data_IF_630900684409
#
_entry.id   IF_630900684409
#
_cell.length_a   1.000
_cell.length_b   1.000
_cell.length_c   1.000
_cell.angle_alpha   90.00
_cell.angle_beta   90.00
_cell.angle_gamma   90.00
#
_symmetry.space_group_name_H-M   'P 1'
#
loop_
_entity.id
_entity.type
_entity.pdbx_description
1 polymer ?
#
# COMPACT_ATOMS: atom_id res chain seq x y z
N UNK A 1 -12.13 -13.06 -9.30
CA UNK A 1 -10.65 -13.15 -10.58
C UNK A 1 -9.54 -13.31 -9.68
N UNK A 2 -9.10 -14.23 -9.40
CA UNK A 2 -7.74 -14.64 -8.44
C UNK A 2 -6.55 -14.04 -9.40
N UNK A 3 -5.41 -13.87 -8.10
CA UNK A 3 -4.37 -12.93 -8.31
C UNK A 3 -3.14 -14.42 -9.14
N UNK A 4 -2.35 -13.61 -9.73
CA UNK A 4 -1.49 -14.23 -10.78
C UNK A 4 0.00 -14.10 -10.07
N UNK A 5 0.10 -13.48 -9.22
CA UNK A 5 1.05 -13.48 -8.06
C UNK A 5 0.76 -14.52 -6.47
N UNK A 6 0.55 -15.37 -6.55
CA UNK A 6 0.48 -15.93 -5.22
C UNK A 6 1.53 -16.58 -4.03
N UNK A 7 1.24 -16.44 -2.73
CA UNK A 7 2.31 -17.24 -1.93
C UNK A 7 1.27 -17.94 -0.76
N UNK A 8 1.36 -19.11 -0.97
CA UNK A 8 -0.04 -20.10 -0.06
C UNK A 8 -1.36 -19.75 -0.36
N UNK A 9 -1.79 -19.55 -1.94
CA UNK A 9 -2.72 -19.13 -2.13
C UNK A 9 -3.18 -17.82 -1.50
N UNK A 10 -2.62 -16.97 -1.04
CA UNK A 10 -2.86 -15.57 -1.05
C UNK A 10 -2.06 -14.29 -2.13
N UNK A 11 -2.84 -13.56 -2.31
CA UNK A 11 -1.96 -12.55 -3.50
C UNK A 11 -1.03 -12.15 -2.43
N UNK A 12 0.15 -12.16 -3.16
CA UNK A 12 1.62 -10.89 -2.95
C UNK A 12 1.37 -9.90 -2.56
N UNK A 13 0.88 -9.31 -3.31
CA UNK A 13 0.66 -7.93 -3.91
C UNK A 13 -0.01 -7.20 -2.09
N UNK A 14 -1.25 -7.59 -1.93
CA UNK A 14 -1.90 -7.96 -0.84
C UNK A 14 -1.43 -8.17 0.95
N UNK A 15 -0.50 -8.95 0.98
CA UNK A 15 0.64 -9.56 1.74
C UNK A 15 1.28 -8.31 1.99
N UNK A 16 2.15 -7.40 1.51
CA UNK A 16 3.29 -6.58 1.09
C UNK A 16 2.51 -5.01 1.30
N UNK A 17 1.44 -4.78 0.91
CA UNK A 17 0.58 -3.98 1.16
C UNK A 17 0.46 -2.92 2.43
N UNK A 18 0.50 -3.59 3.67
CA UNK A 18 0.39 -3.22 4.82
C UNK A 18 1.94 -2.60 5.30
N UNK A 19 2.71 -2.49 4.69
CA UNK A 19 4.40 -2.19 5.29
C UNK A 19 4.77 -1.04 4.40
N UNK A 20 4.06 -0.24 3.23
CA UNK A 20 4.54 0.36 2.80
C UNK A 20 3.46 1.77 3.12
N UNK A 21 1.96 1.48 2.86
CA UNK A 21 1.08 1.76 3.68
C UNK A 21 1.51 2.38 5.14
N UNK A 22 1.50 1.74 6.00
CA UNK A 22 1.98 1.66 7.44
C UNK A 22 3.43 2.67 7.56
N UNK A 23 4.08 2.21 7.31
CA UNK A 23 5.31 3.23 7.27
C UNK A 23 5.29 4.80 7.04
N UNK A 24 4.55 4.70 5.56
CA UNK A 24 4.94 6.37 4.92
C UNK A 24 3.57 6.94 6.23
N UNK A 25 2.74 6.18 6.61
CA UNK A 25 1.43 6.97 7.16
C UNK A 25 1.93 7.17 8.49
N UNK A 26 2.82 6.31 8.96
CA UNK A 26 3.48 6.67 10.61
C UNK A 26 4.61 7.43 10.04
N UNK A 27 5.43 7.69 9.54
CA UNK A 27 6.17 9.04 8.91
C UNK A 27 5.57 10.33 9.37
N UNK A 28 4.45 10.17 8.35
CA UNK A 28 3.50 11.45 8.50
C UNK A 28 2.96 12.01 10.22
N UNK A 29 2.85 10.60 10.68
CA UNK A 29 2.94 11.06 12.30
C UNK A 29 3.64 11.77 13.10
N UNK A 30 4.82 11.40 12.68
CA UNK A 30 5.90 11.62 13.68
C UNK A 30 6.37 13.13 12.88
N UNK A 31 5.91 13.51 11.75
CA UNK A 31 6.31 14.73 11.25
C UNK A 31 5.24 15.67 11.97
N UNK A 32 3.98 15.36 11.98
CA UNK A 32 2.91 15.72 12.66
C UNK A 32 3.45 16.42 14.24
N UNK A 33 3.45 14.72 14.68
CA UNK A 33 4.08 15.14 16.28
C UNK A 33 5.43 16.11 16.29
N UNK A 34 6.22 16.49 15.77
CA UNK A 34 7.42 16.90 15.54
C UNK A 34 7.09 18.44 15.28
N UNK A 35 6.07 18.97 14.30
CA UNK A 35 6.11 20.34 14.37
C UNK A 35 5.25 20.74 15.72
N UNK A 36 5.07 19.78 17.00
CA UNK A 36 4.60 20.51 18.24
C UNK A 36 5.77 19.98 19.08
N UNK A 37 6.13 19.99 19.12
CA UNK A 37 7.16 19.18 20.27
C UNK A 37 8.37 20.55 20.46
N UNK A 38 8.48 20.92 21.78
CA UNK A 38 9.54 22.25 22.01
C UNK A 38 11.00 21.34 22.20
N UNK A 39 11.03 19.84 22.83
CA UNK A 39 12.05 19.64 23.01
C UNK A 39 12.98 19.35 21.81
N UNK A 40 14.10 19.94 22.02
CA UNK A 40 15.42 19.82 20.26
C UNK A 40 15.41 17.91 20.24
N UNK A 41 16.19 17.50 21.45
CA UNK A 41 16.08 15.88 21.71
C UNK A 41 15.30 15.15 21.15
N UNK A 42 14.28 15.39 21.51
CA UNK A 42 12.84 14.54 20.96
C UNK A 42 12.48 15.15 19.61
N UNK A 43 12.49 16.40 19.49
CA UNK A 43 12.54 16.65 17.90
C UNK A 43 13.11 16.20 16.60
N UNK A 44 14.46 15.98 16.90
CA UNK A 44 15.41 15.01 16.29
C UNK A 44 15.40 13.70 16.12
N UNK A 45 14.87 13.07 17.42
CA UNK A 45 14.62 11.50 17.73
C UNK A 45 13.29 11.45 16.06
N UNK A 46 12.54 12.32 16.34
CA UNK A 46 10.83 12.10 15.47
C UNK A 46 11.55 12.51 14.31
N UNK A 47 12.07 13.25 13.94
CA UNK A 47 12.64 13.20 12.12
C UNK A 47 13.53 12.56 11.61
N UNK A 48 14.18 12.29 12.86
CA UNK A 48 15.10 10.96 12.32
C UNK A 48 14.93 9.41 12.33
N UNK A 49 13.18 9.15 13.03
CA UNK A 49 12.29 7.79 12.86
C UNK A 49 11.38 8.05 11.26
N UNK A 50 10.84 9.43 10.85
CA UNK A 50 10.15 9.48 9.97
C UNK A 50 10.99 9.77 8.55
N UNK A 51 12.28 9.93 9.21
CA UNK A 51 13.05 9.58 7.55
C UNK A 51 12.94 8.17 7.23
N UNK A 52 13.96 7.07 8.21
CA UNK A 52 13.90 5.73 7.92
C UNK A 52 12.95 5.33 7.74
N UNK A 53 11.90 5.84 8.49
CA UNK A 53 10.09 5.22 7.77
C UNK A 53 9.93 5.48 6.46
N UNK A 54 9.90 6.78 6.01
CA UNK A 54 9.69 7.21 4.38
C UNK A 54 10.71 6.48 3.43
N UNK A 55 11.89 6.15 3.64
CA UNK A 55 12.85 5.35 3.31
C UNK A 55 12.25 3.95 3.00
N UNK A 56 12.34 3.24 4.12
CA UNK A 56 11.60 1.97 4.19
C UNK A 56 10.14 1.65 3.90
N UNK A 57 9.29 2.70 3.89
CA UNK A 57 8.05 2.74 3.39
C UNK A 57 8.02 2.72 1.62
N UNK A 58 9.00 3.30 0.97
CA UNK A 58 9.56 3.10 -0.28
C UNK A 58 9.61 2.25 -0.56
N UNK A 59 10.95 1.48 -0.11
CA UNK A 59 11.53 -0.02 -0.49
C UNK A 59 10.38 -0.63 -0.20
N UNK A 60 9.66 -0.56 0.76
CA UNK A 60 8.11 -1.67 0.36
C UNK A 60 7.37 -1.68 -0.50
N UNK A 61 6.99 -0.05 -1.16
CA UNK A 61 5.96 0.34 -2.19
C UNK A 61 6.65 -0.47 -3.25
N UNK A 62 8.02 0.33 -3.81
CA UNK A 62 8.57 -0.75 -5.07
C UNK A 62 8.94 -2.03 -4.84
N UNK A 63 8.87 -2.90 -3.67
CA UNK A 63 9.26 -4.65 -3.41
C UNK A 63 7.49 -4.70 -3.96
N UNK A 64 6.19 -4.10 -3.54
CA UNK A 64 4.93 -4.52 -3.79
C UNK A 64 4.46 -4.12 -5.22
N UNK A 65 5.05 -3.12 -5.94
CA UNK A 65 4.36 -2.80 -7.24
C UNK A 65 4.93 -3.90 -8.39
N UNK A 66 5.85 -4.83 -8.55
CA UNK A 66 5.46 -5.19 -9.25
C UNK A 66 4.40 -6.67 -9.48
N UNK A 67 4.07 -7.08 -8.65
CA UNK A 67 3.36 -8.23 -7.74
C UNK A 67 1.94 -7.56 -8.26
N UNK A 68 1.58 -5.98 -7.62
CA UNK A 68 0.41 -5.28 -8.22
C UNK A 68 0.17 -5.21 -9.81
N UNK A 69 1.44 -5.32 -10.67
CA UNK A 69 1.52 -4.81 -12.15
C UNK A 69 1.25 -6.29 -12.70
N UNK A 70 1.82 -7.30 -11.96
CA UNK A 70 1.40 -8.78 -12.57
C UNK A 70 0.06 -8.95 -12.62
N UNK A 71 -0.68 -8.71 -11.78
CA UNK A 71 -2.33 -8.77 -11.26
C UNK A 71 -2.95 -7.54 -11.84
N UNK A 72 -2.52 -6.57 -11.89
CA UNK A 72 -3.63 -5.72 -12.99
C UNK A 72 -3.44 -6.14 -14.20
N UNK A 73 -1.98 -6.80 -14.92
CA UNK A 73 -2.16 -7.30 -16.71
C UNK A 73 -3.29 -8.27 -16.34
N UNK A 74 -3.43 -8.82 -15.88
CA UNK A 74 -4.06 -10.25 -15.52
C UNK A 74 -5.81 -9.58 -15.88
N UNK A 75 -6.34 -8.04 -15.50
CA UNK A 75 -7.57 -8.11 -15.36
C UNK A 75 -7.85 -7.98 -16.74
N UNK A 76 -9.01 -8.34 -17.14
CA UNK A 76 -10.00 -8.11 -18.30
C UNK A 76 -10.06 -6.47 -18.59
N UNK A 77 -9.77 -6.62 -20.09
CA UNK A 77 -9.76 -5.35 -20.70
C UNK A 77 -11.34 -5.21 -20.58
N UNK A 78 -11.66 -3.38 -20.77
CA UNK A 78 -13.27 -2.83 -21.06
C UNK A 78 -13.63 -3.26 -19.24
N UNK A 79 -13.11 -3.71 -18.33
CA UNK A 79 -13.76 -3.89 -17.02
C UNK A 79 -13.87 -2.56 -16.22
N UNK A 80 -14.95 -2.46 -15.41
CA UNK A 80 -14.54 -1.40 -13.76
C UNK A 80 -13.38 -1.71 -13.44
N UNK A 81 -12.84 -2.46 -13.31
CA UNK A 81 -11.79 -3.28 -12.53
C UNK A 81 -10.22 -2.91 -13.14
N UNK A 82 -10.02 -2.78 -14.34
CA UNK A 82 -9.42 -2.02 -15.48
C UNK A 82 -8.93 -0.95 -15.09
N UNK A 83 -10.22 -0.12 -14.85
CA UNK A 83 -9.69 1.77 -14.81
C UNK A 83 -9.53 1.88 -13.13
N UNK A 84 -10.22 1.19 -12.39
CA UNK A 84 -10.13 1.25 -11.18
C UNK A 84 -8.57 0.81 -10.86
N UNK A 85 -8.11 -0.38 -11.55
CA UNK A 85 -6.84 -0.47 -11.37
C UNK A 85 -5.52 0.09 -11.56
N UNK A 86 -5.83 0.50 -12.60
CA UNK A 86 -5.02 1.33 -13.69
C UNK A 86 -5.06 3.37 -12.56
N UNK A 87 -5.97 3.33 -11.87
CA UNK A 87 -5.71 4.71 -11.30
C UNK A 87 -4.81 4.33 -10.39
N UNK A 88 -5.71 3.48 -9.57
CA UNK A 88 -4.53 3.21 -8.43
C UNK A 88 -3.66 2.85 -8.24
N UNK A 89 -3.31 2.27 -8.96
CA UNK A 89 -1.30 1.70 -9.74
C UNK A 89 -0.86 3.46 -10.07
N UNK A 90 -1.20 4.31 -10.81
CA UNK A 90 -0.96 5.03 -11.25
C UNK A 90 -0.46 6.47 -9.94
N UNK A 91 -1.79 6.59 -9.24
CA UNK A 91 -1.59 7.02 -7.82
C UNK A 91 -0.43 6.64 -6.89
N UNK A 92 -0.53 5.26 -6.93
CA UNK A 92 0.39 5.16 -5.74
C UNK A 92 1.81 5.35 -6.73
N UNK A 93 2.47 5.48 -7.65
CA UNK A 93 3.83 6.10 -8.66
C UNK A 93 3.89 7.52 -7.62
N UNK A 94 2.56 8.52 -7.98
CA UNK A 94 2.45 9.86 -7.67
C UNK A 94 2.92 9.54 -6.50
N UNK A 95 2.65 9.03 -5.69
CA UNK A 95 2.66 8.47 -3.98
C UNK A 95 3.98 8.68 -3.52
N UNK A 96 4.93 7.31 -4.27
CA UNK A 96 5.86 7.52 -3.87
C UNK A 96 7.21 8.36 -4.58
N UNK A 97 6.78 8.91 -5.74
CA UNK A 97 7.18 10.33 -5.97
C UNK A 97 7.81 11.26 -4.78
N UNK A 98 6.23 11.49 -4.08
CA UNK A 98 6.40 12.49 -3.53
C UNK A 98 7.16 12.38 -2.67
N UNK A 99 6.99 10.85 -1.82
CA UNK A 99 7.59 10.66 -0.66
C UNK A 99 8.73 10.70 -0.67
N UNK A 100 9.52 10.03 -2.08
CA UNK A 100 11.09 10.27 -2.51
C UNK A 100 11.35 11.40 -2.70
N UNK A 101 10.84 12.61 -3.18
CA UNK A 101 11.17 14.14 -3.11
C UNK A 101 11.35 14.39 -1.70
N UNK A 102 10.10 13.85 -0.70
CA UNK A 102 10.64 14.51 0.78
C UNK A 102 11.51 14.06 1.77
N UNK A 103 12.09 12.51 0.87
CA UNK A 103 12.99 11.67 1.28
C UNK A 103 14.13 12.65 1.15
N UNK A 104 14.26 12.64 -0.16
CA UNK A 104 15.62 13.36 -1.22
C UNK A 104 16.01 15.32 -0.67
N UNK A 105 15.05 15.63 -0.30
CA UNK A 105 15.21 17.11 0.25
C UNK A 105 15.58 17.13 1.83
N UNK A 106 15.26 16.02 2.40
CA UNK A 106 15.84 15.97 3.66
C UNK A 106 17.51 15.32 3.86
N UNK A 107 17.35 14.62 2.82
CA UNK A 107 19.00 14.04 2.66
C UNK A 107 19.80 15.12 2.51
N UNK A 108 19.54 16.14 0.84
CA UNK A 108 20.55 17.49 1.03
C UNK A 108 20.62 17.83 1.44
N UNK A 109 19.29 18.25 2.39
CA UNK A 109 19.57 19.67 3.13
C UNK A 109 20.43 19.92 4.61
N UNK A 110 21.21 20.35 4.85
CA UNK A 110 22.18 20.24 5.90
C UNK A 110 21.56 20.55 7.02
N UNK A 111 20.98 20.35 8.07
CA UNK A 111 20.04 20.08 8.88
C UNK A 111 20.77 18.97 10.03
N UNK A 112 20.41 19.10 11.16
CA UNK A 112 20.26 18.22 12.35
C UNK A 112 19.28 17.08 12.19
N UNK A 113 19.99 15.60 11.93
CA UNK A 113 18.47 14.91 12.40
C UNK A 113 18.06 14.73 11.19
N UNK A 114 18.18 15.16 9.99
CA UNK A 114 17.24 15.30 8.57
C UNK A 114 15.84 15.93 8.97
N UNK A 115 15.77 17.22 9.83
CA UNK A 115 15.19 18.04 10.12
C UNK A 115 14.25 18.11 8.94
N UNK A 116 12.81 18.22 8.41
CA UNK A 116 12.12 18.60 7.60
C UNK A 116 12.21 20.01 7.37
N UNK A 117 12.59 20.19 5.80
CA UNK A 117 11.77 21.54 5.65
C UNK A 117 10.47 21.74 4.96
N UNK A 118 10.12 22.86 4.81
CA UNK A 118 8.74 23.14 4.46
C UNK A 118 8.06 22.09 3.58
N UNK A 119 8.87 22.58 2.18
CA UNK A 119 9.06 21.45 0.82
C UNK A 119 8.69 20.12 1.16
N UNK A 120 9.62 19.38 2.14
CA UNK A 120 9.71 18.01 2.67
C UNK A 120 8.44 17.50 3.30
N UNK A 121 7.88 18.31 3.99
CA UNK A 121 6.49 18.28 4.61
C UNK A 121 5.51 18.70 4.02
N UNK A 122 5.43 19.60 2.62
CA UNK A 122 4.33 19.40 1.95
C UNK A 122 4.05 18.54 1.26
N UNK A 123 5.53 18.25 0.40
CA UNK A 123 5.32 16.58 -0.39
C UNK A 123 4.58 15.69 0.58
N UNK A 124 5.20 15.09 1.59
CA UNK A 124 4.88 13.89 2.11
C UNK A 124 3.27 14.01 2.84
N UNK A 125 3.08 15.16 3.30
CA UNK A 125 1.57 15.38 3.33
C UNK A 125 0.59 15.41 2.38
N UNK A 126 0.66 15.76 1.36
CA UNK A 126 0.28 15.77 -0.17
C UNK A 126 0.61 14.24 -0.47
N UNK A 127 1.31 13.52 -0.71
CA UNK A 127 1.47 12.09 -0.62
C UNK A 127 0.60 11.34 -0.23
N UNK A 128 0.09 11.38 1.59
CA UNK A 128 -0.10 10.68 2.31
C UNK A 128 -2.06 10.98 2.04
N UNK A 129 -2.49 12.18 1.59
CA UNK A 129 -3.77 12.82 1.23
C UNK A 129 -3.82 11.43 -0.02
N UNK A 130 -2.67 11.52 -0.55
CA UNK A 130 -3.39 10.57 -1.95
C UNK A 130 -3.36 9.67 -1.91
N UNK A 131 -2.10 8.88 -0.55
CA UNK A 131 -2.22 7.50 0.12
C UNK A 131 -3.23 7.17 0.26
N UNK A 132 -3.99 7.81 0.85
CA UNK A 132 -5.65 7.73 1.53
C UNK A 132 -6.47 7.13 0.08
N UNK A 133 -6.74 8.31 -1.01
CA UNK A 133 -7.47 7.85 -1.93
C UNK A 133 -7.52 6.77 -2.70
N UNK A 134 -6.00 6.55 -3.05
CA UNK A 134 -5.30 5.11 -3.49
C UNK A 134 -5.48 4.27 -2.81
N UNK A 135 -5.43 4.19 -1.46
CA UNK A 135 -6.03 2.99 -0.69
C UNK A 135 -7.44 2.70 -1.13
N UNK A 136 -7.86 3.65 -0.66
CA UNK A 136 -9.58 3.55 -0.82
C UNK A 136 -9.73 2.95 -2.60
N UNK A 137 -9.46 3.23 -3.46
CA UNK A 137 -9.39 2.30 -4.69
C UNK A 137 -8.70 0.95 -4.43
N UNK A 138 -8.06 0.74 -3.78
CA UNK A 138 -7.15 -0.56 -3.40
C UNK A 138 -8.18 -1.51 -2.62
N UNK A 139 -8.81 -0.87 -1.83
CA UNK A 139 -10.29 -1.55 -0.98
C UNK A 139 -11.75 -2.09 -2.07
N UNK A 140 -11.66 -0.50 -3.32
CA UNK A 140 -12.60 -0.69 -4.14
C UNK A 140 -11.99 -2.51 -4.90
N UNK A 141 -11.09 -2.55 -5.10
CA UNK A 141 -10.85 -3.95 -5.98
C UNK A 141 -11.14 -4.83 -5.36
N UNK A 142 -10.21 -4.76 -4.04
CA UNK A 142 -10.73 -6.44 -3.69
C UNK A 142 -12.20 -6.11 -3.17
N UNK A 143 -13.09 -5.72 -2.39
CA UNK A 143 -13.89 -5.54 -1.35
C UNK A 143 -15.16 -5.53 -2.50
N UNK A 144 -15.46 -4.52 -3.45
CA UNK A 144 -16.42 -4.56 -4.47
C UNK A 144 -16.18 -5.43 -6.17
N UNK A 145 -14.94 -5.55 -6.85
CA UNK A 145 -14.46 -5.83 -7.60
C UNK A 145 -13.86 -7.52 -7.72
N UNK A 146 -13.84 -7.82 -6.67
CA UNK A 146 -13.42 -8.98 -6.25
C UNK A 146 -11.91 -9.37 -6.66
N UNK A 147 -10.84 -8.62 -7.02
CA UNK A 147 -9.48 -8.71 -7.37
C UNK A 147 -8.59 -9.19 -6.65
N UNK A 148 -8.06 -10.18 -6.79
CA UNK A 148 -7.30 -10.94 -5.95
C UNK A 148 -8.13 -11.95 -4.70
N UNK A 149 -9.38 -12.03 -5.12
CA UNK A 149 -10.15 -12.92 -4.17
C UNK A 149 -10.63 -14.45 -5.11
N UNK A 150 -10.52 -15.67 -4.02
CA UNK A 150 -10.44 -17.01 -4.58
C UNK A 150 -12.01 -16.48 -4.85
N UNK A 151 -11.86 -17.42 -6.38
CA UNK A 151 -13.29 -17.66 -6.81
C UNK A 151 -14.36 -18.52 -5.91
N UNK A 152 -13.90 -19.12 -4.56
CA UNK A 152 -14.43 -20.06 -4.10
C UNK A 152 -14.80 -19.21 -2.65
N UNK A 153 -14.63 -18.20 -2.45
CA UNK A 153 -14.35 -17.24 -1.37
C UNK A 153 -15.76 -17.54 -0.66
N UNK A 154 -15.83 -17.53 0.67
CA UNK A 154 -17.13 -17.61 2.02
C UNK A 154 -16.74 -18.01 3.00
N UNK A 155 -17.68 -17.68 4.18
CA UNK A 155 -17.49 -17.64 5.05
C UNK A 155 -16.96 -19.09 6.27
N UNK A 156 -17.39 -20.08 5.36
CA UNK A 156 -17.25 -21.42 5.57
C UNK A 156 -16.12 -22.13 4.80
N UNK A 157 -15.30 -21.74 3.77
CA UNK A 157 -14.30 -22.12 2.69
C UNK A 157 -13.12 -22.51 3.43
N UNK A 158 -12.88 -23.77 2.62
CA UNK A 158 -11.52 -24.17 3.48
C UNK A 158 -10.27 -23.48 3.09
N UNK A 159 -9.60 -23.90 4.21
CA UNK A 159 -7.45 -22.86 3.99
C UNK A 159 -7.12 -23.42 3.13
N UNK A 160 -6.34 -22.33 2.27
CA UNK A 160 -5.44 -22.85 1.27
C UNK A 160 -4.72 -23.53 0.97
N UNK A 161 -4.20 -24.24 1.69
CA UNK A 161 -3.15 -25.73 1.97
C UNK A 161 -4.22 -26.53 1.89
N UNK A 162 -5.38 -26.83 1.93
CA UNK A 162 -6.04 -28.21 1.34
C UNK A 162 -6.28 -28.16 0.04
N UNK A 163 -6.44 -29.83 -0.50
CA UNK A 163 -6.74 -29.77 -1.93
C UNK A 163 -8.27 -30.27 -2.21
N UNK A 164 -9.23 -29.98 -1.13
CA UNK A 164 -10.45 -29.65 -1.57
C UNK A 164 -11.07 -28.36 -2.18
N UNK A 165 -11.23 -28.32 -3.00
CA UNK A 165 -11.50 -27.55 -4.04
C UNK A 165 -12.99 -26.82 -3.21
N UNK A 166 -13.27 -25.72 -2.93
CA UNK A 166 -14.48 -25.17 -2.72
C UNK A 166 -15.78 -25.32 -3.95
N UNK A 167 -15.15 -25.63 -5.19
CA UNK A 167 -16.36 -26.32 -5.62
C UNK A 167 -16.91 -27.31 -5.48
N UNK A 168 -16.78 -28.35 -4.45
CA UNK A 168 -17.63 -29.50 -3.94
C UNK A 168 -19.06 -29.69 -3.20
N UNK A 169 -19.94 -28.74 -3.07
CA UNK A 169 -21.06 -28.91 -2.65
C UNK A 169 -22.34 -28.57 -2.65
N UNK A 170 -22.61 -27.38 -3.65
CA UNK A 170 -23.60 -26.61 -4.51
C UNK A 170 -24.30 -27.37 -5.42
N UNK A 171 -24.06 -28.79 -4.96
CA UNK A 171 -25.08 -30.05 -5.98
C UNK A 171 -25.65 -31.21 -5.18
N UNK A 172 -26.24 -31.10 -4.29
CA UNK A 172 -26.59 -32.03 -3.39
C UNK A 172 -27.63 -31.53 -2.56
N UNK A 173 -29.28 -31.87 -2.79
CA UNK A 173 -30.65 -31.60 -1.74
C UNK A 173 -30.79 -30.42 -2.36
N UNK A 174 -31.51 -31.07 -3.32
CA UNK A 174 -33.27 -30.76 -3.34
C UNK A 174 -34.07 -31.29 -3.76
N UNK A 175 -34.44 -32.25 -3.24
CA UNK A 175 -35.54 -33.13 -3.18
C UNK A 175 -36.89 -32.71 -2.43
#
# INVERSE_FOLDING_TARGET
>A
MESRAKALGHPIHQMLIPFPFGLLATAVIFDLVYLFVSNPATADTLSTVAFWMIAAGIVGGLVAAPFGLIDYLAIPQGTRAKSVGLLHGVGNVFVLILFALSLWVRYNTPTAAHRPTTTALAASFVAFVLAGATGWLGGELVDRLGVGVDDGAHLDAPNSLTTSSAHGEARGNVL
#
